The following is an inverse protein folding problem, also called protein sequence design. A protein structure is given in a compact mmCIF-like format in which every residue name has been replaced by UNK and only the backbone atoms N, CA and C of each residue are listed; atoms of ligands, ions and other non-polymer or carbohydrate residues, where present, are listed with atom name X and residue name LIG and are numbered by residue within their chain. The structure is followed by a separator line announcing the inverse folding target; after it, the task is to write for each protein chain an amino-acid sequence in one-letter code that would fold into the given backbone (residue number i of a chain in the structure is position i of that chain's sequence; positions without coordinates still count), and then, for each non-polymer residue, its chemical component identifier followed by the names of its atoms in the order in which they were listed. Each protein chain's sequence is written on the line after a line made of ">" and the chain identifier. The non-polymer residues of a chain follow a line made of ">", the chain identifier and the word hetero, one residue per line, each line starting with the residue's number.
data_IF_897111836039
#
_entry.id   IF_897111836039
#
_cell.length_a   1.000
_cell.length_b   1.000
_cell.length_c   1.000
_cell.angle_alpha   90.00
_cell.angle_beta   90.00
_cell.angle_gamma   90.00
#
_symmetry.space_group_name_H-M   'P 1'
#
loop_
_entity.id
_entity.type
_entity.pdbx_description
1 polymer ?
#
# COMPACT_ATOMS: atom_id res chain seq x y z
N UNK A 1 15.59 -8.52 -10.99
CA UNK A 1 15.81 -9.47 -12.30
C UNK A 1 15.19 -10.76 -11.85
N UNK A 2 14.63 -11.42 -13.34
CA UNK A 2 14.28 -12.68 -12.84
C UNK A 2 15.42 -13.88 -13.91
N UNK A 3 15.68 -15.11 -13.51
CA UNK A 3 16.52 -15.95 -14.55
C UNK A 3 16.02 -15.70 -15.97
N UNK A 4 15.01 -15.76 -16.38
CA UNK A 4 13.98 -15.16 -17.53
C UNK A 4 14.35 -14.32 -18.26
N UNK A 5 14.45 -13.46 -17.95
CA UNK A 5 15.04 -12.45 -18.47
C UNK A 5 16.12 -11.81 -18.95
N UNK A 6 17.64 -12.43 -17.94
CA UNK A 6 18.25 -12.08 -17.75
C UNK A 6 19.46 -13.04 -18.08
N UNK A 7 19.15 -14.47 -18.27
CA UNK A 7 20.14 -15.90 -18.19
C UNK A 7 20.87 -16.11 -17.22
N UNK A 8 20.83 -17.08 -17.03
CA UNK A 8 21.41 -18.14 -15.40
C UNK A 8 22.66 -17.29 -15.37
N UNK A 9 23.67 -16.71 -16.02
CA UNK A 9 25.10 -16.15 -16.07
C UNK A 9 24.82 -15.02 -15.55
N UNK A 10 24.05 -13.82 -16.29
CA UNK A 10 23.99 -12.79 -15.58
C UNK A 10 23.36 -12.34 -14.14
N UNK A 11 22.25 -13.87 -13.79
CA UNK A 11 21.30 -13.90 -12.59
C UNK A 11 23.23 -13.93 -11.20
N UNK A 12 23.57 -15.22 -11.43
CA UNK A 12 24.65 -15.75 -10.41
C UNK A 12 25.24 -14.64 -10.20
N UNK A 13 25.73 -13.65 -11.20
CA UNK A 13 26.79 -12.50 -11.28
C UNK A 13 26.23 -11.47 -10.37
N UNK A 14 24.72 -11.17 -10.50
CA UNK A 14 23.87 -10.15 -9.88
C UNK A 14 24.00 -9.86 -8.29
N UNK A 15 24.50 -8.50 -7.72
CA UNK A 15 24.23 -8.90 -6.21
C UNK A 15 23.53 -8.69 -5.53
N UNK A 16 23.28 -9.68 -4.97
CA UNK A 16 22.53 -10.25 -4.16
C UNK A 16 22.36 -9.03 -2.83
N UNK A 17 21.84 -8.01 -2.71
CA UNK A 17 21.21 -6.85 -1.82
C UNK A 17 20.53 -7.58 -0.60
N UNK A 18 20.75 -7.48 0.47
CA UNK A 18 19.81 -7.67 1.33
C UNK A 18 19.48 -6.15 1.99
N UNK A 19 18.28 -5.74 1.89
CA UNK A 19 18.18 -4.59 1.91
C UNK A 19 17.51 -4.45 3.45
N UNK A 20 17.75 -5.25 4.55
CA UNK A 20 17.60 -5.42 5.73
C UNK A 20 18.50 -4.53 6.33
N UNK A 21 18.78 -4.21 7.66
CA UNK A 21 19.46 -3.72 8.76
C UNK A 21 19.72 -4.76 9.52
N UNK A 22 21.51 -4.56 9.94
CA UNK A 22 21.68 -5.85 10.85
C UNK A 22 20.38 -5.48 12.19
N UNK A 23 19.75 -5.03 13.04
CA UNK A 23 18.87 -4.61 13.74
C UNK A 23 17.95 -5.30 13.15
N UNK A 24 17.15 -5.16 12.17
CA UNK A 24 16.46 -6.17 11.62
C UNK A 24 16.94 -7.61 11.36
N UNK A 25 17.68 -7.99 10.52
CA UNK A 25 17.97 -9.20 10.50
C UNK A 25 18.15 -9.60 11.78
N UNK A 26 18.65 -9.58 12.90
CA UNK A 26 18.86 -10.17 14.25
C UNK A 26 17.57 -10.34 14.89
N UNK A 27 16.65 -9.76 14.62
CA UNK A 27 15.29 -10.21 15.02
C UNK A 27 14.55 -11.72 14.57
N UNK A 28 13.86 -12.52 15.59
CA UNK A 28 13.52 -13.90 15.54
C UNK A 28 12.34 -13.48 14.58
N UNK A 29 11.31 -14.42 14.07
CA UNK A 29 9.93 -13.95 13.02
C UNK A 29 9.06 -13.49 14.05
N UNK A 30 9.07 -14.60 15.67
CA UNK A 30 7.97 -14.14 16.52
C UNK A 30 8.05 -12.84 16.59
N UNK A 31 9.06 -11.94 16.80
CA UNK A 31 9.69 -11.04 17.71
C UNK A 31 9.04 -9.71 16.40
N UNK A 32 9.44 -9.95 15.36
CA UNK A 32 8.63 -9.09 13.81
C UNK A 32 7.24 -9.11 14.17
N UNK A 33 6.67 -10.59 14.38
CA UNK A 33 5.06 -10.44 14.32
C UNK A 33 4.80 -9.95 15.56
N UNK A 34 5.02 -10.04 16.65
CA UNK A 34 4.91 -9.53 18.22
C UNK A 34 4.87 -7.95 17.71
N UNK A 35 6.35 -7.00 17.27
CA UNK A 35 6.08 -5.64 17.12
C UNK A 35 5.11 -5.28 16.22
N UNK A 36 4.92 -5.79 15.40
CA UNK A 36 3.82 -5.64 14.10
C UNK A 36 2.02 -5.96 14.88
N UNK A 37 2.12 -6.46 16.00
CA UNK A 37 0.93 -6.48 16.68
C UNK A 37 0.46 -5.47 17.63
N UNK A 38 1.63 -4.55 18.21
CA UNK A 38 1.92 -4.05 18.94
C UNK A 38 0.92 -2.68 18.62
N UNK A 39 -0.15 -2.05 19.52
CA UNK A 39 -0.68 -0.93 19.27
C UNK A 39 -0.11 -0.09 19.78
N UNK A 40 -0.34 1.88 19.41
CA UNK A 40 0.45 3.04 19.78
C UNK A 40 -0.55 3.30 21.31
N UNK A 41 0.22 3.48 22.01
CA UNK A 41 -0.26 3.90 23.61
C UNK A 41 -1.43 4.92 23.37
N UNK A 42 -2.60 4.84 23.86
CA UNK A 42 -3.60 6.13 23.68
C UNK A 42 -3.42 7.13 25.05
N UNK A 43 -2.04 6.99 25.43
CA UNK A 43 -1.96 8.09 26.94
C UNK A 43 -2.97 7.12 28.36
N UNK A 44 -2.58 7.64 29.35
CA UNK A 44 -2.92 7.69 30.87
C UNK A 44 -4.09 7.46 31.12
N UNK A 45 -5.06 7.97 30.25
CA UNK A 45 -7.19 7.55 30.11
C UNK A 45 -7.09 7.39 28.81
N UNK A 46 -6.77 6.17 27.76
CA UNK A 46 -6.62 6.21 26.39
C UNK A 46 -7.78 5.38 26.26
N UNK A 47 -8.51 4.95 27.20
CA UNK A 47 -9.48 3.94 27.42
C UNK A 47 -10.78 4.67 27.21
N UNK A 48 -10.95 6.35 27.49
CA UNK A 48 -12.15 7.52 27.70
C UNK A 48 -12.04 7.97 26.11
N UNK A 49 -10.84 8.11 25.23
CA UNK A 49 -11.06 8.37 24.02
C UNK A 49 -11.72 7.33 23.11
N UNK A 50 -12.41 8.04 22.47
CA UNK A 50 -13.31 6.95 21.27
C UNK A 50 -13.07 7.32 20.04
N UNK A 51 -13.04 8.63 19.52
CA UNK A 51 -12.80 8.80 18.18
C UNK A 51 -11.29 9.68 17.63
N UNK A 52 -10.53 10.19 18.74
CA UNK A 52 -9.37 11.15 18.75
C UNK A 52 -8.75 10.20 18.77
N UNK A 53 -8.90 8.57 18.78
CA UNK A 53 -7.32 8.13 18.95
C UNK A 53 -6.81 8.01 17.79
N UNK A 54 -5.01 7.91 17.54
CA UNK A 54 -4.08 7.89 16.74
C UNK A 54 -3.36 6.75 16.67
N UNK A 55 -2.90 6.51 15.54
CA UNK A 55 -2.28 4.92 15.41
C UNK A 55 -1.09 5.73 14.26
N UNK A 56 -0.35 4.72 14.93
CA UNK A 56 1.34 4.37 14.21
C UNK A 56 1.39 3.83 12.41
N UNK A 57 0.87 4.04 11.15
CA UNK A 57 1.75 3.41 10.17
C UNK A 57 3.08 3.26 9.71
N UNK A 58 3.72 2.17 9.80
CA UNK A 58 4.76 2.05 9.45
C UNK A 58 4.70 1.62 7.94
N UNK A 59 5.69 2.20 6.96
CA UNK A 59 5.54 2.21 5.28
C UNK A 59 7.01 1.31 5.21
N UNK A 60 8.12 0.96 5.68
CA UNK A 60 9.28 0.60 5.91
C UNK A 60 9.91 0.61 7.06
N UNK A 61 9.67 -0.82 7.36
CA UNK A 61 10.64 -1.20 8.80
C UNK A 61 11.98 -0.52 8.89
N UNK A 62 12.56 -0.88 7.65
CA UNK A 62 13.99 -0.49 7.92
C UNK A 62 14.62 0.79 8.33
N UNK A 63 13.42 1.93 8.43
CA UNK A 63 13.66 3.24 8.54
C UNK A 63 13.01 3.83 9.55
N UNK A 64 13.58 4.10 10.91
CA UNK A 64 12.68 4.83 11.85
C UNK A 64 12.05 5.99 11.72
N UNK A 65 12.11 6.72 10.33
CA UNK A 65 11.44 7.74 9.92
C UNK A 65 10.57 7.26 8.97
N UNK A 66 10.29 6.48 8.30
CA UNK A 66 9.49 6.23 7.74
C UNK A 66 8.26 5.85 8.25
N UNK A 67 7.47 6.47 8.88
CA UNK A 67 6.23 6.26 9.25
C UNK A 67 5.58 7.41 9.65
N UNK A 68 3.89 7.88 9.33
CA UNK A 68 3.05 8.44 9.84
C UNK A 68 1.98 7.96 10.17
N UNK A 69 1.12 9.00 11.11
CA UNK A 69 -0.15 8.57 12.03
C UNK A 69 -1.02 8.64 10.93
N UNK A 70 -2.29 7.93 11.34
CA UNK A 70 -3.68 8.17 10.97
C UNK A 70 -4.81 8.64 12.06
N UNK A 71 -6.03 9.03 12.36
CA UNK A 71 -6.72 9.15 13.15
C UNK A 71 -7.85 8.05 12.83
N UNK A 72 -8.44 7.55 14.01
CA UNK A 72 -9.03 6.42 14.31
C UNK A 72 -9.95 6.08 12.88
N UNK A 73 -10.56 5.00 12.14
CA UNK A 73 -11.41 5.44 10.85
C UNK A 73 -10.93 5.68 9.90
N UNK A 74 -9.49 6.53 9.85
CA UNK A 74 -9.21 7.36 8.78
C UNK A 74 -8.47 6.25 7.55
N UNK A 75 -8.61 6.64 6.39
CA UNK A 75 -7.90 5.84 5.53
C UNK A 75 -6.91 6.00 5.67
N UNK A 76 -5.60 5.25 5.04
CA UNK A 76 -4.75 5.04 4.87
C UNK A 76 -3.69 5.96 4.14
N UNK A 77 -4.55 6.22 3.08
CA UNK A 77 -4.51 6.83 1.92
C UNK A 77 -4.26 8.63 2.53
N UNK A 78 -5.31 9.01 3.18
CA UNK A 78 -5.74 9.92 4.01
C UNK A 78 -4.61 10.57 4.69
N UNK A 79 -4.24 9.57 5.70
CA UNK A 79 -3.20 10.06 6.82
C UNK A 79 -1.94 9.91 6.24
N UNK A 80 -1.32 9.29 5.10
CA UNK A 80 -0.34 9.62 4.22
C UNK A 80 -0.05 11.20 4.21
N UNK A 81 -0.64 11.54 3.20
CA UNK A 81 -1.14 12.49 2.66
C UNK A 81 -0.72 13.72 4.34
N UNK A 82 -1.47 13.61 5.61
CA UNK A 82 -0.44 14.25 6.49
C UNK A 82 1.08 14.58 6.35
N UNK A 83 1.84 14.06 5.67
CA UNK A 83 3.41 13.89 5.87
C UNK A 83 3.18 14.72 4.37
N UNK A 84 3.95 16.23 4.46
CA UNK A 84 4.37 17.11 3.20
C UNK A 84 5.83 17.35 3.32
N UNK A 85 6.90 16.16 3.90
CA UNK A 85 7.82 16.23 2.56
C UNK A 85 7.71 15.54 1.59
N UNK A 86 8.46 15.99 0.50
CA UNK A 86 8.59 15.90 -0.92
C UNK A 86 9.15 14.41 -1.19
N UNK A 87 8.25 13.77 -1.43
CA UNK A 87 8.40 11.88 -1.48
C UNK A 87 8.59 12.17 -2.86
N UNK A 88 8.11 12.80 -4.27
CA UNK A 88 8.82 12.87 -5.20
C UNK A 88 9.99 12.66 -5.70
N UNK A 89 10.75 13.14 -4.84
CA UNK A 89 12.22 13.14 -4.70
C UNK A 89 12.80 11.82 -4.18
N UNK A 90 12.08 10.75 -3.20
CA UNK A 90 12.50 9.69 -3.03
C UNK A 90 11.87 8.25 -3.81
N UNK A 91 10.47 8.52 -4.45
CA UNK A 91 9.81 7.77 -5.32
C UNK A 91 8.89 8.51 -6.30
N UNK A 92 9.12 9.08 -7.40
CA UNK A 92 8.29 9.33 -8.86
C UNK A 92 6.87 9.09 -9.21
N UNK A 93 6.57 7.85 -8.51
CA UNK A 93 5.51 7.45 -8.28
C UNK A 93 4.04 8.32 -7.31
N UNK A 94 5.37 8.92 -6.36
CA UNK A 94 4.67 9.86 -5.18
C UNK A 94 3.52 11.03 -6.26
N UNK A 95 2.50 11.59 -5.62
CA UNK A 95 2.14 12.88 -6.27
C UNK A 95 2.38 13.93 -4.84
N UNK A 96 2.72 14.92 -5.54
CA UNK A 96 3.34 16.55 -4.39
C UNK A 96 2.41 16.25 -3.75
N UNK A 97 2.55 16.57 -2.46
CA UNK A 97 1.53 16.52 -0.87
C UNK A 97 0.59 15.31 -0.52
N UNK A 98 0.83 14.22 -0.81
CA UNK A 98 -0.14 12.88 -0.69
C UNK A 98 0.95 12.11 -0.65
N UNK A 99 2.04 12.24 0.52
CA UNK A 99 2.21 11.80 1.18
C UNK A 99 3.53 10.91 0.30
N UNK A 100 3.96 9.45 1.04
CA UNK A 100 4.56 8.38 1.02
C UNK A 100 3.80 7.19 -0.25
N UNK A 101 2.66 7.68 -0.24
CA UNK A 101 1.74 6.53 -0.95
C UNK A 101 1.63 7.12 -2.43
N UNK A 102 1.61 5.95 -3.23
CA UNK A 102 1.56 7.12 -4.91
C UNK A 102 -0.24 6.60 -4.43
N UNK A 103 -0.91 7.77 -5.01
CA UNK A 103 -2.25 7.96 -5.01
C UNK A 103 -2.47 8.93 -5.79
N UNK A 104 -3.48 9.20 -6.69
CA UNK A 104 -4.59 9.66 -8.14
C UNK A 104 -5.48 9.88 -8.10
N UNK A 105 -6.62 8.41 -7.68
CA UNK A 105 -8.00 8.79 -7.74
C UNK A 105 -9.09 9.12 -6.88
N UNK A 106 -7.98 8.74 -5.56
CA UNK A 106 -8.57 8.63 -4.06
C UNK A 106 -10.43 7.49 -3.96
N UNK A 107 -10.14 7.12 -5.43
CA UNK A 107 -11.88 6.40 -5.32
C UNK A 107 -12.00 5.05 -5.68
N UNK A 108 -10.58 4.29 -5.70
CA UNK A 108 -10.69 2.85 -5.71
C UNK A 108 -10.46 2.87 -7.77
N UNK A 109 -10.78 3.64 -8.31
CA UNK A 109 -10.76 4.00 -10.04
C UNK A 109 -9.43 3.63 -10.37
N UNK A 110 -8.28 3.40 -10.07
CA UNK A 110 -6.85 3.71 -10.43
C UNK A 110 -6.12 2.07 -10.40
N UNK A 111 -5.82 2.36 -8.70
CA UNK A 111 -5.08 1.06 -8.50
C UNK A 111 -3.80 1.14 -8.15
N UNK A 112 -3.45 2.25 -8.18
CA UNK A 112 -2.18 3.27 -7.55
C UNK A 112 -2.02 3.14 -6.70
N UNK A 113 -2.40 3.31 -5.38
CA UNK A 113 -2.56 3.25 -4.11
C UNK A 113 -2.44 1.61 -3.18
N UNK A 114 -2.09 0.83 -4.41
CA UNK A 114 -2.16 -0.37 -3.50
C UNK A 114 -1.18 -0.39 -3.15
N UNK A 115 -0.80 -1.41 -1.30
CA UNK A 115 -0.28 -1.83 -0.53
C UNK A 115 -0.16 -3.06 -0.06
N UNK A 116 0.63 -3.67 0.04
CA UNK A 116 1.26 -5.00 1.19
C UNK A 116 0.67 -4.81 2.56
N UNK A 117 0.27 -5.35 3.11
CA UNK A 117 -0.36 -5.49 4.69
C UNK A 117 0.67 -6.43 5.50
N UNK A 118 1.67 -5.90 6.23
CA UNK A 118 3.17 -6.88 6.54
C UNK A 118 2.41 -7.17 7.94
N UNK A 119 1.54 -6.58 8.82
CA UNK A 119 0.88 -6.51 10.22
C UNK A 119 -0.15 -5.76 10.51
N UNK A 120 -1.02 -6.20 11.16
CA UNK A 120 -2.12 -5.79 11.55
C UNK A 120 -3.28 -5.64 10.55
N UNK A 121 -3.44 -6.45 9.49
CA UNK A 121 -4.20 -6.81 9.15
C UNK A 121 -6.29 -6.77 9.78
N UNK A 122 -6.04 -7.37 10.58
CA UNK A 122 -7.18 -7.42 11.48
C UNK A 122 -7.36 -5.82 12.25
N UNK A 123 -6.86 -4.95 12.06
CA UNK A 123 -6.93 -3.66 12.25
C UNK A 123 -7.56 -3.07 11.14
N UNK A 124 -7.52 -3.23 9.88
CA UNK A 124 -8.32 -2.57 9.32
C UNK A 124 -9.63 -3.06 8.80
N UNK A 125 -10.51 -1.43 8.46
CA UNK A 125 -11.63 -1.98 8.17
C UNK A 125 -11.76 -3.25 7.09
N UNK A 126 -12.60 -3.99 6.92
CA UNK A 126 -13.28 -5.09 6.16
C UNK A 126 -13.52 -4.57 4.57
N UNK A 127 -12.90 -5.28 3.78
CA UNK A 127 -12.84 -4.78 2.06
C UNK A 127 -14.63 -4.77 1.75
N UNK A 128 -14.08 -3.27 0.97
CA UNK A 128 -15.99 -2.53 0.41
C UNK A 128 -16.17 -3.45 -0.96
N UNK A 129 -17.36 -3.73 -1.11
CA UNK A 129 -17.57 -4.12 -2.54
C UNK A 129 -16.87 -3.58 -3.56
N UNK A 130 -16.45 -2.44 -3.41
CA UNK A 130 -16.05 -1.58 -4.66
C UNK A 130 -14.43 -2.16 -4.93
N UNK A 131 -13.90 -1.94 -3.78
CA UNK A 131 -12.30 -2.00 -3.34
C UNK A 131 -12.34 -3.67 -3.84
N UNK A 132 -13.21 -4.67 -3.28
CA UNK A 132 -13.07 -6.01 -3.38
C UNK A 132 -13.04 -6.29 -5.45
N UNK A 133 -13.92 -5.45 -5.78
CA UNK A 133 -13.96 -5.30 -7.33
C UNK A 133 -12.87 -5.22 -8.22
N UNK A 134 -12.38 -3.94 -7.60
CA UNK A 134 -11.76 -3.27 -8.32
C UNK A 134 -10.38 -4.08 -7.90
N UNK A 135 -9.95 -4.37 -7.02
CA UNK A 135 -8.47 -5.38 -6.45
C UNK A 135 -8.76 -6.22 -7.88
N UNK A 136 -9.49 -6.69 -7.72
CA UNK A 136 -9.45 -7.93 -9.00
C UNK A 136 -9.48 -7.39 -9.94
N UNK A 137 -10.17 -6.39 -10.73
CA UNK A 137 -10.03 -5.96 -11.98
C UNK A 137 -8.56 -4.95 -12.48
N UNK A 138 -8.21 -5.33 -11.73
CA UNK A 138 -6.58 -4.59 -11.22
C UNK A 138 -5.58 -5.70 -11.81
N UNK A 139 -5.97 -7.07 -11.11
CA UNK A 139 -4.71 -7.92 -11.57
C UNK A 139 -4.37 -8.55 -10.34
N UNK A 140 -4.49 -7.93 -8.87
CA UNK A 140 -3.75 -8.11 -7.87
C UNK A 140 -4.12 -9.44 -7.08
N UNK A 141 -5.24 -9.45 -6.52
CA UNK A 141 -5.39 -10.95 -5.79
C UNK A 141 -7.39 -10.70 -6.05
N UNK A 142 -7.75 -12.29 -5.91
CA UNK A 142 -8.63 -12.78 -5.71
C UNK A 142 -9.31 -13.34 -4.49
N UNK A 143 -9.40 -12.83 -3.67
CA UNK A 143 -9.91 -13.62 -2.20
C UNK A 143 -11.15 -13.35 -1.83
N UNK A 144 -11.76 -13.78 -1.28
CA UNK A 144 -13.10 -13.45 0.07
C UNK A 144 -12.95 -13.15 1.36
N UNK A 145 -11.27 -13.22 1.85
CA UNK A 145 -10.56 -12.73 3.22
C UNK A 145 -11.43 -11.17 3.60
N UNK A 146 -12.08 -11.11 4.56
CA UNK A 146 -12.59 -9.75 4.97
C UNK A 146 -11.64 -8.42 4.98
N UNK A 147 -9.75 -8.83 5.48
CA UNK A 147 -8.56 -7.92 5.84
C UNK A 147 -7.55 -8.77 4.97
N UNK A 148 -7.75 -8.68 3.48
CA UNK A 148 -6.70 -9.41 2.59
C UNK A 148 -5.25 -8.51 2.88
N UNK A 149 -4.24 -9.55 2.99
CA UNK A 149 -2.95 -8.78 2.86
C UNK A 149 -2.58 -7.86 1.51
N UNK A 150 -3.45 -7.91 0.50
CA UNK A 150 -3.03 -6.76 -0.07
C UNK A 150 -4.22 -6.09 -0.51
N UNK A 151 -4.15 -4.70 -0.26
CA UNK A 151 -5.10 -3.59 0.15
C UNK A 151 -5.20 -2.25 -0.99
N UNK A 152 -6.44 -1.52 -1.08
CA UNK A 152 -6.37 -0.42 -1.40
C UNK A 152 -5.98 0.68 -0.40
N UNK A 153 -4.85 1.42 -0.42
CA UNK A 153 -4.79 2.31 0.99
C UNK A 153 -5.74 3.56 1.00
N UNK A 154 -6.26 4.00 -0.26
CA UNK A 154 -7.26 4.64 0.03
C UNK A 154 -9.20 4.47 0.49
N UNK A 155 -9.37 2.95 0.32
CA UNK A 155 -10.08 2.34 1.01
C UNK A 155 -10.11 1.84 2.42
N UNK A 156 -8.59 1.13 2.96
CA UNK A 156 -8.38 0.68 4.11
C UNK A 156 -8.43 1.98 5.07
N UNK A 157 -9.17 2.04 6.21
CA UNK A 157 -9.18 2.50 7.48
C UNK A 157 -8.67 1.66 8.31
N UNK A 158 -8.12 2.66 9.10
CA UNK A 158 -7.22 2.17 10.44
C UNK A 158 -8.19 1.83 11.73
N UNK A 159 -8.54 1.53 12.40
CA UNK A 159 -8.70 0.55 13.82
C UNK A 159 -7.50 0.87 14.76
N UNK A 160 -6.07 0.54 14.10
CA UNK A 160 -5.22 0.12 15.07
C UNK A 160 -3.71 0.42 13.78
N UNK A 161 -2.66 0.28 15.12
CA UNK A 161 -1.49 0.29 14.09
C UNK A 161 -1.06 -0.75 13.27
N UNK A 162 -0.41 -0.34 12.37
CA UNK A 162 -0.55 -1.12 11.02
C UNK A 162 1.42 -1.50 10.42
N UNK A 163 1.41 -1.97 9.96
CA UNK A 163 2.62 -2.36 9.19
C UNK A 163 2.27 -2.65 7.77
N UNK A 164 2.79 -1.88 6.62
CA UNK A 164 3.21 -2.05 5.28
C UNK A 164 3.62 -1.80 4.40
N UNK A 165 4.19 -1.93 3.26
CA UNK A 165 5.00 -2.18 2.84
C UNK A 165 4.50 -0.89 1.33
N UNK A 166 5.36 -0.28 0.18
CA UNK A 166 4.54 0.37 -0.52
C UNK A 166 5.47 -0.60 -1.88
N UNK A 167 4.90 -1.28 -2.80
CA UNK A 167 5.38 -2.55 -3.55
C UNK A 167 6.37 -1.52 -4.39
N UNK A 168 7.57 -1.84 -5.35
CA UNK A 168 8.18 -1.17 -5.95
C UNK A 168 6.94 -1.59 -7.26
N UNK A 169 6.72 -2.09 -7.71
CA UNK A 169 5.64 -1.91 -8.82
C UNK A 169 4.02 -1.66 -8.28
N UNK A 170 3.95 -0.35 -9.03
CA UNK A 170 2.40 -0.26 -9.06
C UNK A 170 1.82 -0.99 -10.00
N UNK A 171 0.93 -1.85 -9.94
CA UNK A 171 0.14 -2.03 -11.36
C UNK A 171 -1.02 -0.94 -11.90
N UNK A 172 0.01 -0.62 -13.44
CA UNK A 172 -0.07 0.79 -14.12
C UNK A 172 -1.27 0.24 -14.96
N UNK A 173 -2.14 -1.29 -14.32
CA UNK A 173 -3.04 -1.33 -15.15
C UNK A 173 -4.68 -0.39 -15.58
N UNK A 174 -4.90 0.41 -14.94
CA UNK A 174 -5.71 1.51 -15.01
C UNK A 174 -5.32 2.26 -16.63
N UNK A 175 -3.88 2.42 -16.70
CA UNK A 175 -3.86 3.32 -17.90
C UNK A 175 -4.12 2.36 -19.37
N UNK A 176 -3.79 1.20 -19.19
CA UNK A 176 -3.20 0.27 -20.34
C UNK A 176 -4.62 -0.09 -20.27
N UNK A 177 -6.01 -0.31 -19.38
CA UNK A 177 -6.93 -0.84 -19.38
C UNK A 177 -7.97 0.16 -20.20
N UNK A 178 -7.36 1.62 -19.83
CA UNK A 178 -8.76 2.75 -20.18
C UNK A 178 -7.46 3.28 -21.73
N UNK A 179 -6.48 3.04 -21.66
CA UNK A 179 -6.02 3.53 -23.54
C UNK A 179 -6.78 2.05 -24.24
N UNK A 180 -6.85 1.40 -24.03
CA UNK A 180 -7.79 -0.04 -24.59
C UNK A 180 -9.06 -0.18 -25.01
N UNK A 181 -10.09 0.81 -23.90
CA UNK A 181 -10.84 1.20 -23.98
C UNK A 181 -11.20 2.45 -24.87
N UNK A 182 -10.78 3.59 -24.77
CA UNK A 182 -10.45 4.36 -25.50
C UNK A 182 -10.72 4.40 -27.18
N UNK A 183 -9.21 3.42 -27.29
CA UNK A 183 -9.13 2.38 -29.20
C UNK A 183 -10.17 1.69 -29.26
N UNK A 184 -10.58 0.94 -28.50
CA UNK A 184 -12.05 0.31 -29.09
C UNK A 184 -13.30 1.06 -29.09
N UNK A 185 -13.74 1.64 -28.10
CA UNK A 185 -14.68 2.73 -28.42
C UNK A 185 -14.57 3.77 -29.83
N UNK A 186 -13.30 4.35 -30.29
CA UNK A 186 -13.04 4.82 -31.10
C UNK A 186 -13.21 4.59 -32.65
N UNK A 187 -13.07 2.99 -32.29
CA UNK A 187 -12.75 1.86 -33.62
C UNK A 187 -14.60 2.09 -34.18
N UNK A 188 -15.38 1.60 -32.95
CA UNK A 188 -16.87 1.67 -33.55
C UNK A 188 -17.58 3.13 -33.90
N UNK A 189 -17.02 3.95 -34.21
CA UNK A 189 -17.72 5.30 -34.60
C UNK A 189 -16.99 5.25 -36.49
N UNK A 190 -17.00 4.52 -36.75
CA UNK A 190 -16.80 5.12 -38.20
C UNK A 190 -18.33 4.66 -38.44
N UNK A 191 -18.64 5.81 -39.33
CA UNK A 191 -20.18 6.46 -39.96
C UNK A 191 -20.46 5.24 -40.98
N UNK A 192 -21.91 4.91 -40.42
CA UNK A 192 -22.53 4.20 -41.51
C UNK A 192 -23.18 5.33 -42.43
N UNK A 193 -22.79 5.15 -43.93
CA UNK A 193 -22.93 5.32 -45.32
C UNK A 193 -24.61 5.79 -44.63
#
# INVERSE_FOLDING_TARGET
>A
MTIKQVGLPAFKVSPGTIHLSREIANKSPQQVLRERARDDSQGIFGFLKTTNKTWTVTFNEDDPSSRFKIVHEQELASGAATDKRDWTVVDPRCTRGEGPIPVQCRSASCGTCWIGVLGGAEKLSPVATREARKIKEFGYISTDEPQPIIRLACQAQGLGAVSIVLPPWNGVFGKFVYGQQQQSGEAEQLPRK
#
